data_IF_736303125250
#
_entry.id   IF_736303125250
#
_cell.length_a   1.000
_cell.length_b   1.000
_cell.length_c   1.000
_cell.angle_alpha   90.00
_cell.angle_beta   90.00
_cell.angle_gamma   90.00
#
_symmetry.space_group_name_H-M   'P 1'
#
loop_
_entity.id
_entity.type
_entity.pdbx_description
1 polymer ?
#
# COMPACT_ATOMS: atom_id res chain seq x y z
N UNK A 1 4.92 0.39 -0.65
CA UNK A 1 3.23 0.23 -0.01
C UNK A 1 2.94 0.71 1.01
N UNK A 2 1.81 1.93 0.63
CA UNK A 2 1.39 2.76 1.58
C UNK A 2 -0.04 2.38 1.88
N UNK A 3 -0.82 1.80 3.39
CA UNK A 3 -2.01 2.13 3.86
C UNK A 3 -2.81 3.13 4.74
N UNK A 4 -3.69 3.77 3.90
CA UNK A 4 -4.28 5.02 4.45
C UNK A 4 -5.68 4.72 5.23
N UNK A 5 -5.94 4.67 6.11
CA UNK A 5 -7.13 4.62 6.89
C UNK A 5 -8.13 5.81 6.17
N UNK A 6 -9.24 4.92 6.06
CA UNK A 6 -10.46 6.25 5.81
C UNK A 6 -11.74 5.75 6.41
N UNK A 7 -13.10 5.64 6.56
CA UNK A 7 -14.31 6.08 7.36
C UNK A 7 -14.11 5.23 7.57
N UNK A 8 -14.51 4.23 6.57
CA UNK A 8 -14.86 2.34 6.65
C UNK A 8 -14.12 1.63 5.81
N UNK A 9 -13.01 2.35 5.10
CA UNK A 9 -12.13 1.21 4.38
C UNK A 9 -10.96 1.56 4.45
N UNK A 10 -10.06 1.15 4.43
CA UNK A 10 -8.23 1.67 4.16
C UNK A 10 -7.71 1.39 2.72
N UNK A 11 -7.86 2.50 2.74
CA UNK A 11 -7.05 2.53 1.19
C UNK A 11 -5.62 2.41 0.86
N UNK A 12 -5.07 1.04 -0.38
CA UNK A 12 -3.85 0.31 0.10
C UNK A 12 -3.25 1.34 -1.65
N UNK A 13 -2.45 2.06 -1.36
CA UNK A 13 -1.90 2.29 -2.47
C UNK A 13 -0.10 1.81 -2.88
N UNK A 14 -0.10 1.45 -4.10
CA UNK A 14 1.52 0.90 -4.76
C UNK A 14 1.66 2.30 -5.11
N UNK A 15 2.87 2.34 -5.08
CA UNK A 15 4.01 3.41 -5.72
C UNK A 15 5.53 2.84 -6.04
N UNK A 16 5.59 2.78 -6.78
CA UNK A 16 7.11 2.41 -7.45
C UNK A 16 8.27 3.87 -7.09
N UNK A 17 9.49 3.18 -6.36
CA UNK A 17 10.79 4.80 -6.59
C UNK A 17 11.28 3.78 -7.83
N UNK A 18 11.90 5.33 -8.33
CA UNK A 18 12.32 5.10 -9.53
C UNK A 18 13.63 6.66 -9.12
N UNK A 19 14.45 6.36 -8.74
CA UNK A 19 15.57 7.65 -8.57
C UNK A 19 15.68 8.56 -10.02
N UNK A 20 15.47 9.59 -10.03
CA UNK A 20 15.09 10.64 -9.72
C UNK A 20 13.72 11.15 -10.06
N UNK A 21 12.90 10.05 -10.43
CA UNK A 21 11.33 10.26 -10.92
C UNK A 21 10.29 10.62 -9.71
N UNK A 22 9.35 11.34 -9.80
CA UNK A 22 8.21 11.61 -8.81
C UNK A 22 7.40 10.08 -8.68
N UNK A 23 7.55 9.83 -7.36
CA UNK A 23 6.71 8.68 -7.29
C UNK A 23 5.57 8.44 -7.56
N UNK A 24 5.75 7.42 -9.13
CA UNK A 24 4.18 7.10 -9.63
C UNK A 24 3.48 6.07 -8.97
N UNK A 25 2.26 6.46 -8.46
CA UNK A 25 1.10 5.47 -7.99
C UNK A 25 0.74 4.32 -9.04
N UNK A 26 1.13 3.33 -9.21
CA UNK A 26 1.12 2.42 -9.91
C UNK A 26 -0.16 1.79 -9.90
N UNK A 27 -1.00 1.47 -8.28
CA UNK A 27 -2.33 1.14 -8.23
C UNK A 27 -2.44 1.26 -7.29
N UNK A 28 -3.82 1.65 -6.49
CA UNK A 28 -4.86 1.89 -6.13
C UNK A 28 -6.11 0.71 -5.58
N UNK A 29 -6.48 0.60 -4.65
CA UNK A 29 -7.36 -0.43 -4.08
C UNK A 29 -7.80 -0.23 -2.55
N UNK A 30 -9.36 -0.45 -2.36
CA UNK A 30 -10.41 -0.57 -1.09
C UNK A 30 -10.06 -1.35 -0.47
N UNK A 31 -10.17 -1.76 0.88
CA UNK A 31 -9.95 -2.69 1.36
C UNK A 31 -11.18 -2.64 2.70
N UNK A 32 -11.30 -3.86 3.48
CA UNK A 32 -12.45 -3.21 4.35
C UNK A 32 -11.45 -3.83 5.42
N UNK A 33 -11.82 -3.25 7.00
CA UNK A 33 -10.64 -3.04 7.75
C UNK A 33 -10.26 -4.60 8.17
N UNK A 34 -11.01 -5.54 8.18
CA UNK A 34 -10.75 -7.03 8.33
C UNK A 34 -9.98 -7.37 7.21
N UNK A 35 -9.86 -7.07 5.95
CA UNK A 35 -8.99 -7.52 4.83
C UNK A 35 -7.65 -7.12 5.32
N UNK A 36 -7.36 -6.06 6.12
CA UNK A 36 -6.16 -5.64 5.97
C UNK A 36 -5.41 -6.14 6.71
N UNK A 37 -5.05 -6.78 8.21
CA UNK A 37 -4.75 -8.14 8.28
C UNK A 37 -3.41 -9.13 7.09
N UNK A 38 -5.01 -9.54 6.38
CA UNK A 38 -4.30 -10.99 5.80
C UNK A 38 -3.86 -10.11 4.46
N UNK A 39 -4.15 -9.60 4.09
CA UNK A 39 -3.78 -8.40 2.92
C UNK A 39 -2.25 -8.35 2.83
N UNK A 40 -2.06 -7.54 3.98
CA UNK A 40 -0.48 -7.52 4.66
C UNK A 40 0.17 -8.34 4.75
N UNK A 41 0.08 -9.48 5.22
CA UNK A 41 0.68 -10.68 5.58
C UNK A 41 0.78 -11.14 4.34
N UNK A 42 -0.17 -11.45 3.28
CA UNK A 42 0.28 -11.68 1.53
C UNK A 42 1.52 -10.63 1.03
N UNK A 43 1.22 -9.03 1.35
CA UNK A 43 2.31 -8.46 0.68
C UNK A 43 3.55 -8.50 1.04
N UNK A 44 3.80 -8.79 2.21
CA UNK A 44 5.12 -8.90 2.81
C UNK A 44 5.84 -10.28 2.77
N UNK A 45 4.67 -11.49 2.63
CA UNK A 45 5.39 -12.59 2.87
C UNK A 45 5.99 -13.04 1.73
N UNK A 46 4.73 -13.40 0.33
CA UNK A 46 4.40 -13.72 -0.78
C UNK A 46 5.43 -12.63 -1.73
N UNK A 47 5.20 -11.36 -1.58
CA UNK A 47 5.31 -10.02 -2.34
C UNK A 47 6.55 -9.65 -2.43
N UNK A 48 7.16 -9.70 -1.00
CA UNK A 48 8.47 -8.89 -0.43
C UNK A 48 8.26 -7.70 -0.12
N UNK A 49 7.02 -6.90 -0.37
CA UNK A 49 6.99 -5.33 -0.72
C UNK A 49 7.39 -5.26 0.84
N UNK A 50 8.18 -4.00 1.03
CA UNK A 50 8.25 -3.75 2.33
C UNK A 50 7.50 -2.42 2.37
N UNK A 51 7.08 -2.26 4.18
CA UNK A 51 6.26 -0.99 4.37
C UNK A 51 7.31 0.39 4.28
N UNK A 52 7.10 1.64 3.54
CA UNK A 52 7.60 2.65 3.64
C UNK A 52 6.55 3.52 3.74
N UNK A 53 6.98 4.94 4.51
CA UNK A 53 5.82 6.03 4.55
C UNK A 53 5.14 6.59 3.50
N UNK A 54 4.15 7.41 3.46
CA UNK A 54 3.59 7.79 2.68
C UNK A 54 4.54 9.02 1.83
N UNK A 55 4.74 8.98 0.96
CA UNK A 55 5.64 9.43 0.23
C UNK A 55 5.04 11.08 0.22
N UNK A 56 3.87 11.33 0.16
CA UNK A 56 2.86 12.65 0.35
C UNK A 56 1.60 12.22 0.92
#
# INVERSE_FOLDING_TARGET
MCFRPGQDRVEVVEGYHLPPQMPLIKRRKWLDSAEVPHCRLQLEKVQGFKHGQPLF
#
